data_IF_685454070757
#
_entry.id   IF_685454070757
#
_cell.length_a   1.000
_cell.length_b   1.000
_cell.length_c   1.000
_cell.angle_alpha   90.00
_cell.angle_beta   90.00
_cell.angle_gamma   90.00
#
_symmetry.space_group_name_H-M   'P 1'
#
loop_
_entity.id
_entity.type
_entity.pdbx_description
1 polymer ?
#
# COMPACT_ATOMS: atom_id res chain seq x y z
N UNK A 1 10.79 13.09 6.55
CA UNK A 1 11.52 12.33 5.20
C UNK A 1 12.00 11.16 5.57
N UNK A 2 11.67 10.34 6.78
CA UNK A 2 12.73 8.93 7.28
C UNK A 2 12.01 7.79 6.23
N UNK A 3 10.72 8.23 5.05
CA UNK A 3 10.24 6.73 4.97
C UNK A 3 9.36 7.09 3.39
N UNK A 4 9.56 6.62 2.62
CA UNK A 4 8.96 6.69 0.91
C UNK A 4 8.12 5.73 0.77
N UNK A 5 6.97 6.07 0.52
CA UNK A 5 5.95 5.00 0.09
C UNK A 5 5.92 5.18 -1.59
N UNK A 6 6.34 3.68 -1.92
CA UNK A 6 6.94 3.47 -3.16
C UNK A 6 5.45 2.36 -3.31
N UNK A 7 4.89 2.22 -3.25
CA UNK A 7 3.77 1.00 -3.78
C UNK A 7 2.86 0.79 -2.74
N UNK A 8 1.40 0.75 -3.01
CA UNK A 8 0.17 0.07 -2.09
C UNK A 8 -0.26 -0.83 -2.67
N UNK A 9 -1.40 -1.41 -2.04
CA UNK A 9 -2.17 -2.62 -3.02
C UNK A 9 -3.19 -2.60 -2.15
N UNK A 10 -4.59 -2.64 -2.64
CA UNK A 10 -5.99 -2.79 -2.21
C UNK A 10 -6.94 -3.63 -3.13
N UNK A 11 -7.07 -4.75 -3.38
CA UNK A 11 -8.36 -5.56 -4.03
C UNK A 11 -9.50 -5.12 -4.19
N UNK A 12 -9.78 -4.23 -3.50
CA UNK A 12 -11.15 -4.13 -3.36
C UNK A 12 -11.40 -2.59 -3.77
N UNK A 13 -9.74 -1.89 -4.03
CA UNK A 13 -10.07 -0.29 -4.06
C UNK A 13 -9.60 -0.20 -5.22
N UNK A 14 -10.03 0.93 -6.61
CA UNK A 14 -8.62 0.69 -8.01
C UNK A 14 -8.61 2.28 -7.94
N UNK A 15 -7.38 2.33 -8.35
CA UNK A 15 -6.55 3.76 -8.41
C UNK A 15 -7.14 5.20 -8.60
N UNK A 16 -8.07 4.95 -9.49
CA UNK A 16 -9.34 6.72 -9.36
C UNK A 16 -10.27 6.57 -8.27
N UNK A 17 -11.02 5.44 -7.18
CA UNK A 17 -11.27 5.77 -6.06
C UNK A 17 -10.20 5.70 -4.91
N UNK A 18 -8.77 5.07 -5.04
CA UNK A 18 -8.11 5.45 -3.85
C UNK A 18 -7.68 6.93 -4.15
N UNK A 19 -7.68 7.41 -5.11
CA UNK A 19 -7.00 9.14 -5.09
C UNK A 19 -8.41 9.78 -4.54
N UNK A 20 -9.52 9.07 -4.99
CA UNK A 20 -10.67 10.14 -4.49
C UNK A 20 -10.57 9.79 -2.93
N UNK A 21 -10.90 8.59 -2.50
CA UNK A 21 -10.60 8.33 -0.85
C UNK A 21 -9.40 8.82 0.10
N UNK A 22 -8.19 9.29 -0.54
CA UNK A 22 -7.11 9.56 -0.17
C UNK A 22 -7.30 11.28 -0.17
N UNK A 23 -8.02 11.74 -1.63
CA UNK A 23 -8.39 13.28 -1.24
C UNK A 23 -9.33 13.96 -0.38
N UNK A 24 -9.97 13.16 0.23
CA UNK A 24 -11.54 13.07 0.33
C UNK A 24 -11.65 12.12 1.94
N UNK A 25 -10.79 13.21 2.91
CA UNK A 25 -11.08 12.35 4.75
C UNK A 25 -12.19 13.04 5.47
N UNK A 26 -13.12 12.29 5.85
CA UNK A 26 -14.32 12.96 6.66
C UNK A 26 -13.61 13.32 8.01
N UNK A 27 -12.65 13.02 8.90
CA UNK A 27 -11.96 12.88 10.05
C UNK A 27 -11.02 14.40 9.97
N UNK A 28 -10.16 13.84 9.18
CA UNK A 28 -8.95 14.64 8.87
C UNK A 28 -9.06 15.78 7.81
N UNK A 29 -10.19 15.73 7.22
CA UNK A 29 -10.40 17.07 5.92
C UNK A 29 -9.83 16.52 4.78
N UNK A 30 -9.26 17.39 4.11
CA UNK A 30 -9.20 17.26 2.17
C UNK A 30 -7.66 17.11 2.36
N UNK A 31 -6.90 16.13 1.19
CA UNK A 31 -5.81 16.30 1.28
C UNK A 31 -5.02 17.44 0.84
N UNK A 32 -3.82 18.18 1.22
CA UNK A 32 -3.38 19.70 0.86
C UNK A 32 -2.74 19.80 -0.05
N UNK A 33 -2.50 18.06 -0.28
CA UNK A 33 -1.10 18.23 -1.78
C UNK A 33 -1.56 17.64 -3.05
N UNK A 34 -1.50 17.40 -4.05
CA UNK A 34 -1.42 17.15 -4.92
C UNK A 34 -1.82 15.39 -5.51
N UNK A 35 -2.52 14.92 -6.03
CA UNK A 35 -3.10 13.62 -6.28
C UNK A 35 -3.06 13.32 -7.82
N UNK A 36 -2.70 12.71 -8.98
CA UNK A 36 -3.04 12.20 -10.05
C UNK A 36 -2.76 11.19 -9.89
N UNK A 37 -3.52 10.16 -11.06
CA UNK A 37 -4.16 9.01 -11.40
C UNK A 37 -2.89 8.96 -12.53
N UNK A 38 -2.09 7.90 -12.65
CA UNK A 38 -1.41 7.30 -14.23
C UNK A 38 -1.29 6.26 -14.90
N UNK A 39 -2.12 5.67 -15.49
CA UNK A 39 -2.40 4.47 -15.41
C UNK A 39 -3.15 3.76 -15.04
N UNK A 40 -2.28 2.79 -14.15
CA UNK A 40 -2.63 1.84 -13.03
C UNK A 40 -2.11 2.51 -11.32
N UNK A 41 -1.30 3.29 -11.63
CA UNK A 41 -0.54 3.82 -10.40
C UNK A 41 -0.63 5.31 -9.78
N UNK A 42 -0.73 6.06 -9.03
CA UNK A 42 -1.03 7.42 -8.16
C UNK A 42 0.17 8.07 -8.40
N UNK A 43 0.43 9.55 -8.82
CA UNK A 43 1.21 10.47 -8.59
C UNK A 43 0.60 11.29 -7.05
N UNK A 44 1.62 11.53 -6.41
CA UNK A 44 1.48 12.33 -4.79
C UNK A 44 2.64 13.16 -4.68
N UNK A 45 1.72 14.13 -4.99
CA UNK A 45 3.07 15.39 -4.87
C UNK A 45 4.23 15.25 -5.92
N UNK A 46 4.05 14.78 -7.11
CA UNK A 46 5.09 14.46 -7.90
C UNK A 46 5.96 13.23 -8.20
N UNK A 47 5.70 12.62 -7.21
CA UNK A 47 6.01 10.93 -6.75
C UNK A 47 5.30 10.15 -6.63
N UNK A 48 5.49 8.87 -8.14
CA UNK A 48 4.93 8.03 -8.48
C UNK A 48 4.42 7.03 -7.71
N UNK A 49 3.55 5.97 -7.55
CA UNK A 49 3.11 4.92 -6.21
C UNK A 49 2.74 4.23 -7.23
N UNK A 50 3.05 2.85 -7.22
CA UNK A 50 2.52 1.60 -7.93
C UNK A 50 1.46 1.47 -7.28
N UNK A 51 0.58 1.13 -8.00
CA UNK A 51 -0.59 0.42 -7.32
C UNK A 51 -0.70 -1.00 -7.87
N UNK A 52 -1.75 -2.17 -7.04
CA UNK A 52 -1.63 -3.40 -7.22
C UNK A 52 -3.25 -3.77 -6.36
N UNK A 53 -3.72 -4.70 -7.52
CA UNK A 53 -5.27 -4.84 -6.41
C UNK A 53 -4.97 -6.52 -6.55
N UNK A 54 -3.67 -7.21 -5.71
CA UNK A 54 -4.09 -8.63 -5.43
C UNK A 54 -4.73 -8.67 -4.26
N UNK A 55 -5.52 -10.32 -4.19
CA UNK A 55 -5.54 -10.76 -3.02
C UNK A 55 -4.87 -11.53 -2.01
N UNK A 56 -3.82 -12.35 -2.68
CA UNK A 56 -2.90 -12.79 -2.00
C UNK A 56 -1.61 -12.09 -2.27
N UNK A 57 -1.16 -11.82 -0.86
CA UNK A 57 -0.11 -10.73 -0.33
C UNK A 57 1.26 -11.16 -1.30
N UNK A 58 1.03 -12.89 -1.41
CA UNK A 58 2.53 -13.56 -1.81
C UNK A 58 2.76 -12.98 -3.43
N UNK A 59 1.14 -12.57 -4.12
CA UNK A 59 1.45 -12.38 -5.68
C UNK A 59 2.13 -11.10 -5.78
N UNK A 60 2.04 -9.83 -4.76
CA UNK A 60 2.34 -8.85 -4.96
C UNK A 60 4.16 -8.62 -4.74
N UNK A 61 3.92 -8.13 -6.07
CA UNK A 61 6.14 -8.36 -6.47
C UNK A 61 6.56 -6.71 -5.62
N UNK A 62 6.54 -6.51 -4.65
CA UNK A 62 6.92 -5.62 -3.72
C UNK A 62 8.64 -5.20 -4.60
N UNK A 63 9.34 -6.14 -4.69
CA UNK A 63 10.97 -5.98 -5.00
C UNK A 63 10.74 -4.83 -6.59
N UNK A 64 9.76 -4.92 -7.16
CA UNK A 64 9.88 -4.28 -8.56
C UNK A 64 9.98 -2.72 -8.23
N UNK A 65 9.32 -2.16 -6.88
CA UNK A 65 9.21 -0.88 -6.47
C UNK A 65 10.23 -0.63 -5.69
N UNK A 66 11.25 -1.37 -4.58
CA UNK A 66 11.92 -1.56 -4.04
C UNK A 66 11.25 -1.37 -2.71
N UNK A 67 9.84 -1.81 -2.22
CA UNK A 67 8.93 -1.67 -1.06
C UNK A 67 9.86 -2.64 0.29
N UNK A 68 10.88 -2.52 0.84
CA UNK A 68 11.67 -3.14 1.64
C UNK A 68 10.45 -3.45 3.06
N UNK A 69 9.69 -2.64 3.12
CA UNK A 69 8.91 -2.97 4.57
C UNK A 69 7.57 -2.51 3.99
N UNK A 70 7.12 -3.41 4.35
CA UNK A 70 5.31 -3.88 4.43
C UNK A 70 4.85 -3.29 5.50
N UNK A 71 3.80 -2.86 5.77
CA UNK A 71 2.56 -2.25 6.65
C UNK A 71 1.46 -3.10 5.97
N UNK A 72 1.45 -4.11 7.15
CA UNK A 72 0.27 -5.45 6.86
C UNK A 72 -0.79 -4.41 7.45
N UNK A 73 -1.93 -3.39 6.64
CA UNK A 73 -2.90 -2.92 7.89
C UNK A 73 -4.09 -3.30 7.04
N UNK A 74 -4.23 -4.50 6.55
CA UNK A 74 -5.49 -5.05 6.25
C UNK A 74 -6.10 -5.59 7.26
N UNK A 75 -5.84 -6.12 8.24
CA UNK A 75 -6.26 -6.77 9.38
C UNK A 75 -6.81 -8.15 9.51
N UNK A 76 -6.48 -9.15 7.96
CA UNK A 76 -6.94 -10.06 7.56
C UNK A 76 -5.33 -11.07 8.12
N UNK A 77 -4.47 -10.28 7.60
CA UNK A 77 -2.86 -11.28 7.80
C UNK A 77 -2.37 -11.17 9.20
N UNK A 78 -3.10 -11.25 10.15
CA UNK A 78 -2.29 -10.31 11.53
C UNK A 78 -1.40 -12.02 11.94
N UNK A 79 -1.45 -13.05 11.79
CA UNK A 79 -0.58 -13.68 12.18
C UNK A 79 1.18 -14.15 11.56
N UNK A 80 2.32 -14.02 12.27
CA UNK A 80 3.56 -14.36 11.53
C UNK A 80 3.43 -15.36 10.25
N UNK A 81 2.41 -16.44 10.17
CA UNK A 81 2.39 -17.30 8.79
C UNK A 81 1.85 -16.73 7.86
N UNK A 82 0.93 -15.58 8.09
CA UNK A 82 -0.23 -14.98 7.29
C UNK A 82 1.12 -14.04 6.66
N UNK A 83 1.29 -13.24 7.67
CA UNK A 83 2.44 -12.06 7.21
C UNK A 83 3.42 -11.52 6.00
N UNK A 84 3.80 -13.58 6.63
CA UNK A 84 5.44 -13.58 5.81
C UNK A 84 5.00 -13.69 4.22
N UNK A 85 3.65 -13.83 4.22
CA UNK A 85 3.58 -14.23 2.52
C UNK A 85 4.31 -12.94 1.25
N UNK A 86 3.96 -11.88 2.01
CA UNK A 86 4.72 -10.19 1.58
C UNK A 86 6.12 -10.62 1.39
N UNK A 87 6.81 -11.73 1.59
CA UNK A 87 8.19 -11.90 1.51
C UNK A 87 8.85 -13.03 0.23
N UNK A 88 7.48 -13.28 -0.16
CA UNK A 88 7.31 -13.70 -1.31
C UNK A 88 7.58 -12.86 -2.79
N UNK A 89 6.98 -11.19 -2.34
CA UNK A 89 7.05 -10.15 -3.41
C UNK A 89 8.40 -9.73 -3.50
N UNK A 90 9.38 -10.10 -2.09
CA UNK A 90 10.44 -9.46 -1.94
C UNK A 90 10.56 -8.54 -1.24
N UNK A 91 9.22 -8.05 -0.43
CA UNK A 91 9.26 -7.50 1.25
C UNK A 91 10.82 -7.84 1.81
N UNK A 92 11.49 -6.87 2.83
CA UNK A 92 12.33 -7.29 3.83
C UNK A 92 11.96 -7.52 5.16
N UNK A 93 10.75 -7.12 5.50
CA UNK A 93 10.15 -6.61 6.77
C UNK A 93 8.97 -6.44 6.61
N UNK A 94 7.97 -7.05 7.40
CA UNK A 94 6.17 -6.62 7.74
C UNK A 94 6.24 -6.16 8.76
N UNK A 95 5.42 -4.95 8.95
CA UNK A 95 4.93 -4.16 10.01
C UNK A 95 3.66 -4.80 10.14
N UNK A 96 3.43 -5.54 11.58
CA UNK A 96 1.62 -5.41 11.60
C UNK A 96 1.26 -4.73 12.00
N UNK A 97 -0.07 -4.20 11.57
CA UNK A 97 -0.72 -2.84 12.30
C UNK A 97 -1.80 -3.06 13.19
N UNK A 98 -1.55 -3.84 14.04
CA UNK A 98 -2.35 -4.73 14.94
C UNK A 98 -1.99 -5.71 15.82
N UNK A 99 -2.13 -5.83 17.03
CA UNK A 99 -1.83 -7.13 18.17
C UNK A 99 -1.80 -8.65 17.07
N UNK A 100 -0.79 -9.05 17.33
CA UNK A 100 -0.43 -10.45 17.13
C UNK A 100 -0.54 -11.46 17.89
N UNK A 101 -1.28 -12.75 17.27
CA UNK A 101 -0.73 -13.75 18.47
C UNK A 101 0.53 -14.60 17.71
#
# INVERSE_FOLDING_TARGET
>A
DDVNIVAVNDPFIEPHYAAYMLKYDSTHGQFKGEIEVKGNDLVINGKTVRFYMERDPGNIPWAETGAYYVVESTGVFTTTEKAKAHLKGGAKKVVISAPSA
#
